data_IF_385102270562
#
_entry.id   IF_385102270562
#
_cell.length_a   1.000
_cell.length_b   1.000
_cell.length_c   1.000
_cell.angle_alpha   90.00
_cell.angle_beta   90.00
_cell.angle_gamma   90.00
#
_symmetry.space_group_name_H-M   'P 1'
#
loop_
_entity.id
_entity.type
_entity.pdbx_description
1 polymer ?
#
# COMPACT_ATOMS: atom_id res chain seq x y z
N UNK A 1 19.08 -9.11 8.63
CA UNK A 1 18.17 -8.64 8.70
C UNK A 1 17.38 -9.16 7.48
N UNK A 2 16.07 -9.55 7.90
CA UNK A 2 15.25 -10.12 6.70
C UNK A 2 14.00 -8.71 6.93
N UNK A 3 13.88 -8.67 5.08
CA UNK A 3 12.94 -7.11 4.66
C UNK A 3 11.42 -8.18 4.44
N UNK A 4 10.28 -7.46 4.28
CA UNK A 4 9.01 -7.95 3.95
C UNK A 4 9.07 -7.77 2.38
N UNK A 5 9.82 -7.34 1.92
CA UNK A 5 10.34 -6.77 -0.05
C UNK A 5 11.30 -8.52 -0.13
N UNK A 6 10.58 -8.82 -0.83
CA UNK A 6 11.20 -10.15 -1.87
C UNK A 6 11.84 -9.36 -2.64
N UNK A 7 13.53 -10.07 -2.43
CA UNK A 7 14.43 -10.21 -3.04
C UNK A 7 14.52 -11.53 -4.26
N UNK A 8 15.12 -10.91 -5.20
CA UNK A 8 15.01 -11.66 -6.36
C UNK A 8 15.31 -13.26 -5.99
N UNK A 9 14.71 -14.56 -6.55
CA UNK A 9 14.67 -15.89 -6.30
C UNK A 9 15.95 -16.61 -6.20
N UNK A 10 16.32 -17.01 -4.79
CA UNK A 10 17.83 -17.65 -4.54
C UNK A 10 17.43 -19.12 -3.84
N UNK A 11 18.82 -19.99 -4.17
CA UNK A 11 18.14 -21.12 -3.23
C UNK A 11 18.41 -21.29 -1.78
N UNK A 12 17.40 -21.68 -1.14
CA UNK A 12 17.40 -21.60 0.35
C UNK A 12 17.58 -23.00 0.72
N UNK A 13 18.21 -23.10 2.14
CA UNK A 13 18.06 -24.54 2.71
C UNK A 13 16.37 -25.15 3.01
N UNK A 14 16.37 -26.66 2.90
CA UNK A 14 15.39 -27.37 3.28
C UNK A 14 14.71 -27.03 5.00
N UNK A 15 13.87 -26.87 5.23
CA UNK A 15 12.89 -26.55 6.33
C UNK A 15 13.94 -27.79 7.54
N UNK A 16 14.18 -27.42 8.25
CA UNK A 16 15.48 -27.69 9.30
C UNK A 16 17.06 -27.80 8.95
N UNK A 17 17.30 -27.44 7.83
CA UNK A 17 18.51 -27.08 7.92
C UNK A 17 19.20 -25.75 7.26
N UNK A 18 20.32 -25.12 7.87
CA UNK A 18 20.92 -23.68 8.41
C UNK A 18 22.13 -23.80 7.06
N UNK A 19 22.48 -22.36 6.65
CA UNK A 19 23.60 -22.26 5.61
C UNK A 19 24.80 -21.83 6.35
N UNK A 20 25.51 -22.62 6.62
CA UNK A 20 27.12 -22.28 6.81
C UNK A 20 28.60 -22.58 6.15
N UNK A 21 28.54 -21.52 5.55
CA UNK A 21 30.00 -21.68 4.39
C UNK A 21 29.41 -21.65 3.13
N UNK A 22 28.39 -21.66 2.89
CA UNK A 22 27.70 -22.01 1.31
C UNK A 22 26.68 -23.17 1.37
N UNK A 23 27.23 -24.18 2.08
CA UNK A 23 26.17 -25.38 2.48
C UNK A 23 24.95 -25.19 3.33
N UNK A 24 24.16 -26.39 2.68
CA UNK A 24 23.42 -26.47 4.33
C UNK A 24 23.43 -27.61 4.94
N UNK A 25 23.85 -27.44 6.33
CA UNK A 25 23.89 -28.30 7.52
C UNK A 25 23.15 -28.68 8.11
N UNK A 26 22.93 -29.35 9.14
CA UNK A 26 21.40 -29.51 10.42
C UNK A 26 21.69 -28.66 11.44
N UNK A 27 21.43 -27.82 12.04
CA UNK A 27 21.00 -27.35 13.09
C UNK A 27 21.75 -27.85 14.04
N UNK A 28 22.08 -28.97 14.16
CA UNK A 28 22.95 -29.74 15.65
C UNK A 28 24.22 -29.59 15.12
N UNK A 29 24.45 -29.74 13.77
CA UNK A 29 25.61 -29.88 13.43
C UNK A 29 26.34 -28.24 13.33
N UNK A 30 26.10 -27.50 13.73
CA UNK A 30 26.47 -25.92 13.62
C UNK A 30 27.63 -25.73 14.53
N UNK A 31 28.94 -25.47 14.47
CA UNK A 31 30.58 -25.85 14.92
C UNK A 31 30.73 -24.65 15.74
N UNK A 32 29.49 -23.47 16.09
CA UNK A 32 29.24 -22.45 16.93
C UNK A 32 27.77 -22.46 17.21
N UNK A 33 27.61 -23.65 18.05
CA UNK A 33 25.83 -24.00 18.73
C UNK A 33 26.43 -22.93 19.89
N UNK A 34 25.63 -22.29 19.60
CA UNK A 34 25.50 -21.46 21.04
C UNK A 34 24.22 -21.89 21.77
N UNK A 35 24.70 -22.49 22.98
CA UNK A 35 23.31 -23.23 23.52
C UNK A 35 22.28 -22.36 23.59
N UNK A 36 21.19 -22.84 23.18
CA UNK A 36 19.73 -22.22 22.83
C UNK A 36 19.64 -22.39 24.77
N UNK A 37 20.46 -20.89 24.73
CA UNK A 37 20.06 -20.55 26.24
C UNK A 37 18.86 -20.50 26.46
N UNK A 38 18.45 -21.45 27.50
CA UNK A 38 17.22 -21.36 28.49
C UNK A 38 17.19 -20.50 29.15
N UNK A 39 18.02 -19.29 28.95
CA UNK A 39 17.59 -17.59 29.23
C UNK A 39 16.13 -17.86 28.99
N UNK A 40 15.37 -17.73 30.44
CA UNK A 40 14.59 -16.86 30.88
C UNK A 40 14.49 -15.78 30.75
N UNK A 41 14.76 -15.33 29.71
CA UNK A 41 14.91 -13.92 29.31
C UNK A 41 13.01 -13.62 29.78
N UNK A 42 13.19 -13.14 31.30
CA UNK A 42 11.62 -11.99 31.62
C UNK A 42 12.50 -11.12 30.82
N UNK A 43 12.46 -10.67 30.14
CA UNK A 43 12.55 -8.77 29.48
C UNK A 43 10.92 -7.89 30.08
N UNK A 44 11.70 -8.08 31.25
CA UNK A 44 11.40 -6.58 31.96
C UNK A 44 11.97 -5.82 31.21
N UNK A 45 11.59 -4.39 30.23
CA UNK A 45 11.98 -3.95 29.71
C UNK A 45 12.10 -3.77 27.93
N UNK A 46 11.12 -4.52 27.58
CA UNK A 46 11.07 -3.80 26.54
C UNK A 46 9.59 -2.80 26.79
N UNK A 47 9.71 -1.44 26.66
CA UNK A 47 8.63 -0.74 26.91
C UNK A 47 7.48 -1.19 26.02
N UNK A 48 6.29 -1.67 26.54
CA UNK A 48 4.92 -1.56 26.13
C UNK A 48 4.82 -0.61 25.02
N UNK A 49 5.23 -1.57 23.60
CA UNK A 49 5.05 -0.63 22.62
C UNK A 49 3.57 0.18 22.57
N UNK A 50 3.36 1.28 23.29
CA UNK A 50 2.14 1.65 23.15
C UNK A 50 0.58 1.14 22.17
N UNK A 51 0.16 0.85 22.46
CA UNK A 51 -1.11 0.00 21.53
C UNK A 51 -1.43 1.47 21.12
N UNK A 52 -0.79 1.82 19.37
CA UNK A 52 -1.14 3.16 18.94
C UNK A 52 -2.57 3.20 18.63
N UNK A 53 -3.06 4.01 19.64
CA UNK A 53 -4.98 4.21 20.06
C UNK A 53 -4.98 5.61 19.24
N UNK A 54 -4.23 6.11 18.85
CA UNK A 54 -4.60 7.57 17.91
C UNK A 54 -3.48 7.76 16.74
N UNK A 55 -4.07 8.31 15.50
CA UNK A 55 -2.97 8.43 13.91
C UNK A 55 -2.40 9.69 14.41
N UNK A 56 -2.59 10.65 15.68
CA UNK A 56 -1.44 11.52 15.87
C UNK A 56 -0.40 11.02 17.05
N UNK A 57 -0.86 9.62 17.75
CA UNK A 57 0.35 9.06 18.17
C UNK A 57 1.47 8.13 17.60
N UNK A 58 0.97 7.82 16.85
CA UNK A 58 1.40 6.84 15.46
C UNK A 58 3.13 7.66 15.50
N UNK A 59 4.31 6.78 15.47
CA UNK A 59 5.94 7.44 15.87
C UNK A 59 5.66 8.16 14.40
N UNK A 60 5.58 9.83 13.81
CA UNK A 60 6.32 10.42 12.72
C UNK A 60 6.75 10.24 11.18
N UNK A 61 5.95 9.06 10.91
CA UNK A 61 6.10 8.36 9.75
C UNK A 61 4.36 7.58 8.95
N UNK A 62 3.81 8.01 9.56
CA UNK A 62 2.28 7.77 9.08
C UNK A 62 1.86 8.75 8.38
N UNK A 63 2.65 9.20 7.24
CA UNK A 63 2.54 10.36 6.57
C UNK A 63 1.55 9.63 4.93
N UNK A 64 0.55 9.70 5.61
CA UNK A 64 -1.11 9.08 4.48
C UNK A 64 -0.78 9.35 2.90
N UNK A 65 -0.80 9.15 2.07
CA UNK A 65 -0.54 9.28 0.67
C UNK A 65 -2.02 10.40 0.13
N UNK A 66 -1.90 11.67 -0.39
CA UNK A 66 -2.75 12.39 -0.89
C UNK A 66 -3.81 11.27 -1.48
N UNK A 67 -4.94 11.55 -0.78
CA UNK A 67 -6.02 10.87 -1.01
C UNK A 67 -6.73 9.39 0.14
N UNK A 68 -5.82 9.58 1.40
CA UNK A 68 -5.91 8.55 1.92
C UNK A 68 -5.89 9.02 3.40
N UNK A 69 -6.95 8.73 4.66
CA UNK A 69 -6.41 9.64 5.84
C UNK A 69 -6.22 8.18 6.74
N UNK A 70 -5.04 8.40 7.52
CA UNK A 70 -5.14 7.40 8.96
C UNK A 70 -6.48 7.61 9.63
N UNK A 71 -7.04 5.54 9.77
CA UNK A 71 -7.84 5.76 11.02
C UNK A 71 -7.51 4.31 11.51
N UNK A 72 -7.94 4.19 12.62
CA UNK A 72 -7.59 3.14 13.94
C UNK A 72 -8.58 1.95 12.61
N UNK A 73 -8.09 1.16 12.15
CA UNK A 73 -8.92 -0.23 12.02
C UNK A 73 -8.55 -1.58 13.11
N UNK A 74 -9.27 -2.17 13.45
CA UNK A 74 -8.97 -3.58 14.04
C UNK A 74 -8.08 -3.09 15.60
N UNK A 75 -7.80 -1.88 15.70
CA UNK A 75 -6.99 -1.30 17.10
C UNK A 75 -5.59 -1.17 16.29
N UNK A 76 -5.11 -0.94 15.37
CA UNK A 76 -4.22 -0.79 14.43
C UNK A 76 -4.53 0.81 13.22
N UNK A 77 -3.51 1.48 13.66
CA UNK A 77 -3.80 2.54 12.39
C UNK A 77 -3.42 2.22 11.24
N UNK A 78 -3.93 2.56 10.19
CA UNK A 78 -4.06 2.06 9.21
C UNK A 78 -4.63 3.56 7.91
N UNK A 79 -3.54 3.63 6.80
CA UNK A 79 -4.07 4.77 5.76
C UNK A 79 -5.06 3.48 5.43
N UNK A 80 -6.23 4.34 5.39
CA UNK A 80 -7.47 4.43 4.78
C UNK A 80 -7.79 4.98 3.39
N UNK A 81 -8.18 4.56 2.47
CA UNK A 81 -8.89 5.67 1.41
C UNK A 81 -10.15 6.93 2.37
N UNK A 82 -9.66 8.27 1.82
CA UNK A 82 -10.48 9.27 2.00
C UNK A 82 -11.42 9.12 1.29
N UNK A 83 -12.73 8.51 2.10
CA UNK A 83 -14.34 8.54 1.67
C UNK A 83 -15.05 9.60 1.21
N UNK A 84 -14.13 10.96 1.52
CA UNK A 84 -14.90 11.95 1.36
C UNK A 84 -14.09 12.43 -0.32
N UNK A 85 -14.87 11.77 -1.33
CA UNK A 85 -14.40 12.10 -2.91
C UNK A 85 -15.32 13.34 -3.23
N UNK A 86 -14.95 14.00 -4.30
CA UNK A 86 -15.77 15.48 -4.63
C UNK A 86 -17.03 14.62 -4.90
N UNK A 87 -17.74 16.16 -5.84
CA UNK A 87 -18.70 15.63 -6.10
C UNK A 87 -18.72 15.14 -7.37
N UNK A 88 -19.46 13.74 -8.27
CA UNK A 88 -19.45 13.19 -9.12
C UNK A 88 -17.98 11.99 -8.93
N UNK A 89 -17.74 11.59 -7.88
CA UNK A 89 -16.58 11.21 -7.85
C UNK A 89 -16.83 10.09 -6.46
N UNK A 90 -16.24 9.10 -7.21
CA UNK A 90 -16.32 7.64 -6.17
C UNK A 90 -14.91 7.12 -5.59
N UNK A 91 -14.43 6.41 -4.68
CA UNK A 91 -12.92 6.25 -4.05
C UNK A 91 -13.26 4.62 -4.70
N UNK A 92 -12.04 4.53 -5.69
CA UNK A 92 -12.00 3.13 -6.43
C UNK A 92 -10.76 2.85 -5.99
N UNK A 93 -10.78 1.46 -4.90
CA UNK A 93 -9.38 0.61 -4.19
C UNK A 93 -8.72 0.26 -6.05
N UNK A 94 -9.18 0.10 -6.51
CA UNK A 94 -8.55 -0.46 -8.11
C UNK A 94 -8.63 1.12 -9.00
N UNK A 95 -7.73 2.31 -8.84
CA UNK A 95 -8.16 2.92 -9.84
C UNK A 95 -7.25 2.88 -11.27
N UNK A 96 -8.61 3.20 -12.34
CA UNK A 96 -8.51 3.21 -14.12
C UNK A 96 -8.00 4.63 -14.61
N UNK A 97 -7.67 4.50 -15.69
CA UNK A 97 -8.29 5.94 -16.29
C UNK A 97 -9.10 6.31 -16.52
N UNK A 98 -9.34 7.83 -16.26
CA UNK A 98 -10.61 8.47 -16.14
C UNK A 98 -10.87 9.49 -17.79
N UNK A 99 -12.08 8.91 -17.61
CA UNK A 99 -12.52 10.21 -19.64
C UNK A 99 -12.09 10.93 -19.02
N UNK A 100 -11.70 11.51 -20.15
CA UNK A 100 -11.89 13.57 -20.30
C UNK A 100 -12.92 13.47 -21.30
N UNK A 101 -13.09 14.86 -21.56
CA UNK A 101 -14.00 15.42 -22.42
C UNK A 101 -13.19 15.41 -24.11
N UNK A 102 -12.34 15.07 -24.22
CA UNK A 102 -11.48 15.29 -25.88
C UNK A 102 -11.69 13.70 -25.88
N UNK A 103 -11.27 12.92 -27.03
CA UNK A 103 -11.06 11.38 -27.60
C UNK A 103 -10.81 10.35 -26.10
N UNK A 104 -11.43 9.41 -26.48
CA UNK A 104 -11.54 8.53 -25.71
C UNK A 104 -9.65 8.00 -25.88
N UNK A 105 -8.98 8.05 -25.02
CA UNK A 105 -7.72 6.97 -24.94
C UNK A 105 -7.30 6.27 -24.32
N UNK A 106 -6.88 4.83 -25.28
CA UNK A 106 -7.20 3.30 -24.48
C UNK A 106 -6.16 3.10 -23.25
N UNK A 107 -6.70 2.37 -22.42
CA UNK A 107 -6.36 2.62 -21.21
C UNK A 107 -5.63 1.02 -21.10
N UNK A 108 -4.39 0.94 -20.00
CA UNK A 108 -3.89 -0.66 -19.77
C UNK A 108 -4.52 -1.11 -18.99
N UNK A 109 -4.83 -2.58 -19.32
CA UNK A 109 -5.85 -3.42 -17.81
C UNK A 109 -4.57 -3.89 -16.95
N UNK A 110 -4.41 -2.62 -15.68
CA UNK A 110 -3.89 -2.96 -14.93
C UNK A 110 -4.43 -1.65 -13.90
N UNK A 111 -4.43 -1.86 -12.21
CA UNK A 111 -4.69 -1.16 -11.67
C UNK A 111 -3.87 0.13 -11.19
N UNK A 112 -4.39 1.27 -10.93
CA UNK A 112 -3.44 2.65 -10.84
C UNK A 112 -3.65 2.05 -9.23
N UNK A 113 -2.89 2.94 -8.16
CA UNK A 113 -3.24 2.97 -6.70
C UNK A 113 -4.46 3.67 -5.98
N UNK A 114 -5.32 3.31 -5.19
CA UNK A 114 -6.69 3.68 -5.03
C UNK A 114 -6.66 5.39 -4.91
N UNK A 115 -7.91 5.68 -5.96
CA UNK A 115 -8.26 7.25 -5.71
C UNK A 115 -9.44 7.49 -6.08
N UNK A 116 -9.94 8.40 -5.76
CA UNK A 116 -11.47 9.30 -6.42
C UNK A 116 -11.29 9.44 -7.83
N UNK A 117 -12.77 8.62 -8.72
CA UNK A 117 -12.91 8.39 -9.62
C UNK A 117 -13.84 9.00 -10.46
N UNK A 118 -14.61 9.71 -11.13
CA UNK A 118 -15.27 10.13 -12.53
C UNK A 118 -15.88 9.27 -11.90
N UNK A 119 -17.26 9.01 -11.39
CA UNK A 119 -18.52 8.00 -11.70
C UNK A 119 -19.17 8.21 -12.76
N UNK A 120 -19.52 6.48 -12.99
CA UNK A 120 -20.20 6.26 -14.86
C UNK A 120 -21.06 7.77 -15.23
N UNK A 121 -20.62 7.65 -16.72
CA UNK A 121 -21.52 9.04 -17.28
C UNK A 121 -20.32 10.59 -17.11
N UNK A 122 -19.42 10.37 -15.87
CA UNK A 122 -19.07 12.08 -16.00
C UNK A 122 -17.23 11.68 -16.43
N UNK A 123 -16.94 12.90 -17.03
CA UNK A 123 -15.64 13.12 -17.54
C UNK A 123 -14.77 13.88 -16.25
N UNK A 124 -13.30 13.43 -16.47
CA UNK A 124 -12.33 14.79 -15.65
C UNK A 124 -12.09 15.89 -16.41
N UNK A 125 -12.61 16.69 -16.23
CA UNK A 125 -12.51 18.12 -16.60
C UNK A 125 -11.88 19.47 -15.27
N UNK A 126 -10.54 19.89 -15.73
CA UNK A 126 -10.22 20.99 -15.16
C UNK A 126 -10.53 20.59 -13.48
N UNK A 127 -9.18 19.41 -13.45
CA UNK A 127 -10.07 18.26 -11.98
C UNK A 127 -11.34 18.24 -11.03
N UNK A 128 -12.68 18.24 -12.14
CA UNK A 128 -13.75 18.58 -11.62
C UNK A 128 -14.27 16.88 -12.80
N UNK A 129 -15.23 16.37 -11.81
CA UNK A 129 -16.27 15.43 -12.75
C UNK A 129 -17.70 16.14 -13.05
N UNK A 130 -18.01 16.46 -14.67
CA UNK A 130 -18.83 17.02 -15.26
C UNK A 130 -19.88 15.81 -15.69
N UNK A 131 -20.85 16.34 -16.46
CA UNK A 131 -21.22 15.07 -17.27
C UNK A 131 -20.52 14.91 -18.47
N UNK A 132 -20.46 14.04 -19.42
CA UNK A 132 -19.99 14.35 -20.93
C UNK A 132 -20.53 15.03 -21.26
N UNK A 133 -22.24 15.06 -20.99
CA UNK A 133 -22.91 15.88 -22.28
C UNK A 133 -22.52 17.34 -22.13
N UNK A 134 -22.08 17.76 -20.63
CA UNK A 134 -21.56 19.26 -20.78
C UNK A 134 -20.59 19.50 -20.91
N UNK A 135 -19.70 18.70 -21.69
CA UNK A 135 -18.42 18.85 -22.54
C UNK A 135 -18.86 19.52 -24.23
N UNK A 136 -18.21 20.34 -24.51
CA UNK A 136 -18.93 21.74 -25.54
C UNK A 136 -17.85 21.42 -27.01
N UNK A 137 -18.25 21.13 -28.00
CA UNK A 137 -18.01 20.58 -28.93
C UNK A 137 -16.52 21.33 -28.83
N UNK A 138 -15.92 22.23 -28.74
CA UNK A 138 -14.89 22.42 -28.81
C UNK A 138 -13.57 21.70 -28.57
N UNK A 139 -14.11 20.96 -27.27
CA UNK A 139 -12.82 19.87 -26.49
C UNK A 139 -13.08 18.89 -27.24
N UNK A 140 -14.18 18.37 -27.53
CA UNK A 140 -14.08 17.31 -28.74
C UNK A 140 -13.17 17.14 -29.67
N UNK A 141 -12.90 17.80 -30.43
CA UNK A 141 -12.60 19.09 -31.24
C UNK A 141 -10.85 18.53 -31.81
N UNK A 142 -10.35 18.70 -30.39
CA UNK A 142 -9.23 19.05 -29.75
C UNK A 142 -8.42 20.52 -29.92
N UNK A 143 -8.95 21.51 -30.30
CA UNK A 143 -8.95 23.05 -30.31
C UNK A 143 -8.49 23.68 -29.17
N UNK A 144 -7.60 23.25 -27.86
CA UNK A 144 -7.18 23.66 -27.11
C UNK A 144 -5.51 23.95 -27.07
#
# INVERSE_FOLDING_TARGET
>A
PCTTQCLPAKCQCKSGFVREAGQCIDENSCPNRQPASTTTLSYADEPVTPLLTSCEQAPIQISCLTGFNCEIVNGTPQCVPDAACGANEEFQQCASCEPTCGPITPCLPFCFPPACQCIGGYVRHNGKCIRRTDCTDAYIQGKI
#
